data_IF_610640368832
#
_entry.id   IF_610640368832
#
_cell.length_a   1.000
_cell.length_b   1.000
_cell.length_c   1.000
_cell.angle_alpha   90.00
_cell.angle_beta   90.00
_cell.angle_gamma   90.00
#
_symmetry.space_group_name_H-M   'P 1'
#
loop_
_entity.id
_entity.type
_entity.pdbx_description
1 polymer ?
#
# COMPACT_ATOMS: atom_id res chain seq x y z
N UNK A 1 -23.12 18.03 6.89
CA UNK A 1 -21.42 17.63 6.95
C UNK A 1 -20.90 18.00 6.01
N UNK A 2 -19.60 18.37 6.52
CA UNK A 2 -18.62 18.72 6.01
C UNK A 2 -17.68 17.01 5.51
N UNK A 3 -17.53 17.70 3.89
CA UNK A 3 -17.01 16.46 3.19
C UNK A 3 -15.66 15.93 3.47
N UNK A 4 -15.25 14.95 3.89
CA UNK A 4 -13.89 14.61 4.07
C UNK A 4 -13.09 13.48 2.68
N UNK A 5 -12.10 14.63 2.63
CA UNK A 5 -11.74 13.74 0.56
C UNK A 5 -9.88 13.15 1.29
N UNK A 6 -9.86 12.11 0.80
CA UNK A 6 -8.97 10.99 1.28
C UNK A 6 -8.47 10.80 -0.79
N UNK A 7 -7.24 11.34 -0.70
CA UNK A 7 -6.40 11.30 -1.81
C UNK A 7 -5.01 10.47 -1.59
N UNK A 8 -5.55 9.40 -2.57
CA UNK A 8 -4.09 8.36 -2.93
C UNK A 8 -3.67 8.30 -4.81
N UNK A 9 -2.05 8.92 -4.53
CA UNK A 9 -1.49 8.62 -5.49
C UNK A 9 -0.54 7.12 -5.19
N UNK A 10 -1.41 6.85 -6.95
CA UNK A 10 -0.67 4.94 -7.17
C UNK A 10 0.36 4.84 -7.73
N UNK A 11 0.97 4.05 -7.36
CA UNK A 11 2.24 4.00 -8.45
C UNK A 11 2.41 2.54 -8.51
N UNK A 12 2.77 1.80 -10.05
CA UNK A 12 2.59 0.53 -10.65
C UNK A 12 2.50 0.64 -12.25
N UNK A 13 1.78 -1.19 -12.53
CA UNK A 13 2.27 -1.86 -12.08
C UNK A 13 3.58 -2.23 -11.72
N UNK A 14 4.15 -2.60 -10.50
CA UNK A 14 5.43 -3.06 -9.89
C UNK A 14 5.60 -4.84 -9.78
N UNK A 15 6.66 -5.34 -10.35
CA UNK A 15 7.18 -6.78 -10.12
C UNK A 15 7.15 -6.63 -8.71
N UNK A 16 7.07 -8.10 -7.92
CA UNK A 16 7.42 -8.48 -6.83
C UNK A 16 8.43 -7.54 -6.47
N UNK A 17 9.68 -8.20 -6.77
CA UNK A 17 11.42 -8.09 -6.79
C UNK A 17 11.87 -6.65 -6.75
N UNK A 18 10.76 -5.57 -7.80
CA UNK A 18 10.72 -4.04 -7.62
C UNK A 18 10.67 -3.79 -6.40
N UNK A 19 9.85 -3.54 -5.76
CA UNK A 19 8.79 -3.43 -4.35
C UNK A 19 10.18 -3.56 -3.28
N UNK A 20 10.16 -5.09 -3.46
CA UNK A 20 11.33 -5.73 -2.21
C UNK A 20 12.92 -4.93 -2.08
N UNK A 21 13.04 -4.78 -3.31
CA UNK A 21 14.63 -3.91 -3.67
C UNK A 21 14.32 -2.33 -3.54
N UNK A 22 13.41 -1.88 -3.65
CA UNK A 22 13.66 -0.34 -3.49
C UNK A 22 12.29 0.53 -2.88
N UNK A 23 11.40 -0.21 -2.45
CA UNK A 23 10.34 0.10 -1.51
C UNK A 23 10.59 -0.19 0.33
N UNK A 24 11.71 0.75 0.37
CA UNK A 24 12.28 0.70 1.58
C UNK A 24 12.35 2.07 2.63
N UNK A 25 12.26 2.92 2.39
CA UNK A 25 11.87 4.28 3.29
C UNK A 25 11.33 4.37 4.13
N UNK A 26 11.60 3.61 5.30
CA UNK A 26 11.19 3.79 6.33
C UNK A 26 11.05 4.94 7.20
N UNK A 27 11.96 6.22 6.82
CA UNK A 27 12.16 7.23 7.46
C UNK A 27 13.61 6.78 8.66
N UNK A 28 13.68 7.56 9.59
CA UNK A 28 14.61 7.34 10.75
C UNK A 28 14.01 7.86 12.42
N UNK A 29 15.07 7.20 13.45
CA UNK A 29 14.77 7.84 14.82
C UNK A 29 14.30 9.06 14.77
N UNK A 30 13.94 9.83 15.27
CA UNK A 30 12.64 8.89 16.02
C UNK A 30 11.21 9.09 15.43
N UNK A 31 11.08 9.78 14.23
CA UNK A 31 10.00 9.99 13.78
C UNK A 31 9.05 8.87 12.30
N UNK A 32 10.34 7.80 12.31
CA UNK A 32 10.17 6.71 11.19
C UNK A 32 8.73 7.16 9.81
N UNK A 33 9.20 8.50 9.25
CA UNK A 33 8.08 9.05 8.61
C UNK A 33 8.51 8.75 7.26
N UNK A 34 8.99 7.49 6.62
CA UNK A 34 9.33 7.31 5.36
C UNK A 34 8.08 7.48 4.61
N UNK A 35 8.50 7.33 3.62
CA UNK A 35 7.50 7.56 2.21
C UNK A 35 7.20 6.26 1.85
N UNK A 36 7.20 5.33 2.26
CA UNK A 36 7.03 3.50 1.61
C UNK A 36 6.29 2.59 2.70
N UNK A 37 5.30 3.74 2.94
CA UNK A 37 3.70 3.15 3.79
C UNK A 37 2.53 3.13 2.58
N UNK A 38 1.32 2.77 3.30
CA UNK A 38 0.25 3.08 2.98
C UNK A 38 -0.82 1.90 2.09
N UNK A 39 -1.08 1.73 1.23
CA UNK A 39 -2.04 0.84 0.58
C UNK A 39 -1.39 0.30 -0.45
N UNK A 40 -1.73 -1.42 -0.83
CA UNK A 40 -1.13 -2.29 -1.79
C UNK A 40 -2.61 -2.99 -2.09
N UNK A 41 -2.08 -2.96 -4.01
CA UNK A 41 -3.07 -3.95 -4.44
C UNK A 41 -2.17 -4.88 -5.14
N UNK A 42 -2.47 -6.58 -5.14
CA UNK A 42 -1.76 -7.57 -5.69
C UNK A 42 -2.95 -8.08 -6.40
N UNK A 43 -2.17 -7.72 -8.14
CA UNK A 43 -3.11 -8.58 -9.15
C UNK A 43 -2.14 -9.73 -9.59
N UNK A 44 -2.97 -10.63 -10.32
CA UNK A 44 -2.35 -11.94 -10.38
C UNK A 44 -3.37 -12.92 -11.67
N UNK A 45 -3.03 -14.33 -12.03
CA UNK A 45 -3.93 -14.80 -12.33
C UNK A 45 -4.76 -15.90 -11.68
N UNK A 46 -6.00 -15.67 -11.88
CA UNK A 46 -7.30 -16.67 -10.89
C UNK A 46 -7.71 -17.31 -11.99
N UNK A 47 -7.49 -18.82 -11.60
CA UNK A 47 -7.85 -19.80 -11.96
C UNK A 47 -9.65 -19.70 -12.54
N UNK A 48 -10.03 -19.25 -12.28
CA UNK A 48 -11.80 -18.65 -12.53
C UNK A 48 -11.59 -17.50 -13.73
N UNK A 49 -10.99 -16.41 -13.37
CA UNK A 49 -11.02 -15.39 -14.10
C UNK A 49 -9.90 -14.76 -14.76
N UNK A 50 -9.23 -15.59 -14.88
CA UNK A 50 -7.88 -15.43 -15.88
C UNK A 50 -6.91 -14.46 -15.38
N UNK A 51 -5.95 -13.99 -16.13
CA UNK A 51 -5.33 -13.16 -15.98
C UNK A 51 -5.49 -11.41 -15.23
N UNK A 52 -4.80 -10.97 -15.04
CA UNK A 52 -4.80 -9.45 -14.01
C UNK A 52 -6.42 -9.69 -13.06
N UNK A 53 -6.43 -10.43 -12.48
CA UNK A 53 -7.33 -10.39 -11.58
C UNK A 53 -7.00 -10.00 -10.30
N UNK A 54 -7.60 -8.71 -9.66
CA UNK A 54 -7.01 -8.51 -8.18
C UNK A 54 -6.95 -9.76 -7.17
N UNK A 55 -6.30 -9.77 -6.58
CA UNK A 55 -5.96 -11.39 -5.88
C UNK A 55 -5.84 -10.65 -4.28
N UNK A 56 -5.63 -9.53 -4.10
CA UNK A 56 -5.22 -9.07 -2.66
C UNK A 56 -5.48 -7.50 -2.54
N UNK A 57 -5.91 -7.09 -1.80
CA UNK A 57 -5.87 -5.71 -0.70
C UNK A 57 -5.09 -5.37 0.42
N UNK A 58 -4.54 -4.75 1.25
CA UNK A 58 -4.03 -4.60 2.02
C UNK A 58 -3.05 -3.31 2.21
N UNK A 59 -3.19 -2.77 3.70
CA UNK A 59 -2.15 -1.58 3.73
C UNK A 59 -0.70 -2.02 4.73
N UNK A 60 -0.06 -0.71 4.86
CA UNK A 60 0.91 -1.10 5.70
C UNK A 60 1.53 0.18 6.45
N UNK A 61 1.36 0.36 7.64
CA UNK A 61 1.41 1.74 8.48
C UNK A 61 2.87 1.30 9.55
N UNK A 62 3.41 0.39 9.59
CA UNK A 62 4.11 0.06 10.61
C UNK A 62 5.47 -0.83 10.37
N UNK A 63 5.51 -0.97 8.91
CA UNK A 63 6.70 -1.94 7.78
C UNK A 63 6.68 -1.03 6.72
N UNK A 64 7.78 -1.25 6.01
CA UNK A 64 7.52 -0.67 5.07
C UNK A 64 6.90 -1.47 3.68
N UNK A 65 6.78 -1.35 2.53
CA UNK A 65 5.84 -2.17 1.44
C UNK A 65 7.01 -3.35 1.25
N UNK A 66 7.97 -2.95 1.03
CA UNK A 66 9.59 -3.70 1.23
C UNK A 66 9.24 -5.17 2.16
N UNK A 67 8.84 -4.57 3.49
CA UNK A 67 8.76 -5.69 4.27
C UNK A 67 7.63 -6.46 4.48
N UNK A 68 6.40 -5.82 4.00
CA UNK A 68 5.32 -6.06 3.50
C UNK A 68 4.93 -7.14 2.41
N UNK A 69 5.23 -6.28 1.44
CA UNK A 69 5.65 -7.52 0.15
C UNK A 69 6.53 -8.63 0.41
N UNK A 70 7.68 -8.65 0.69
CA UNK A 70 8.50 -9.35 1.41
C UNK A 70 7.85 -10.95 2.10
N UNK A 71 6.98 -10.48 2.94
CA UNK A 71 5.95 -11.61 3.88
C UNK A 71 5.36 -12.06 3.10
N UNK A 72 4.33 -11.59 2.39
CA UNK A 72 3.53 -12.15 0.69
C UNK A 72 3.99 -12.93 0.33
N UNK A 73 5.44 -12.49 -0.35
CA UNK A 73 5.80 -13.17 -0.91
C UNK A 73 6.54 -14.76 -0.70
N UNK A 74 7.04 -14.72 0.99
CA UNK A 74 7.11 -16.14 1.50
C UNK A 74 6.55 -17.00 1.64
N UNK A 75 5.06 -16.36 1.91
CA UNK A 75 3.87 -17.19 2.52
C UNK A 75 3.50 -17.74 0.87
N UNK A 76 2.76 -16.98 -0.13
CA UNK A 76 2.07 -17.52 -1.17
C UNK A 76 2.25 -17.02 -2.62
N UNK A 77 2.90 -15.20 -2.58
CA UNK A 77 3.16 -14.88 -4.22
C UNK A 77 4.20 -15.76 -4.51
N UNK A 78 5.05 -16.04 -4.53
CA UNK A 78 6.54 -16.99 -4.79
C UNK A 78 5.97 -17.94 -5.90
N UNK A 79 4.58 -18.79 -5.40
CA UNK A 79 3.72 -19.61 -5.88
C UNK A 79 2.92 -19.41 -7.38
N UNK A 80 2.89 -18.47 -7.49
CA UNK A 80 1.65 -17.36 -8.59
C UNK A 80 2.63 -16.79 -9.23
N UNK A 81 1.79 -16.47 -10.76
CA UNK A 81 2.00 -16.05 -11.94
C UNK A 81 1.49 -14.63 -12.12
N UNK A 82 2.76 -13.74 -13.62
CA UNK A 82 2.00 -12.79 -13.59
C UNK A 82 1.46 -11.62 -12.66
N UNK A 83 2.08 -12.07 -11.37
CA UNK A 83 1.94 -10.86 -10.11
C UNK A 83 2.76 -9.37 -10.40
N UNK A 84 1.39 -8.39 -10.42
CA UNK A 84 1.21 -7.20 -10.70
C UNK A 84 0.94 -6.13 -8.77
N UNK A 85 1.75 -5.50 -8.60
CA UNK A 85 1.76 -4.88 -7.62
C UNK A 85 1.63 -3.00 -7.56
N UNK A 86 0.70 -2.66 -7.76
CA UNK A 86 0.67 -1.49 -7.20
C UNK A 86 0.38 -1.10 -5.41
N UNK A 87 0.80 0.30 -5.41
CA UNK A 87 1.37 1.25 -3.57
C UNK A 87 0.60 2.06 -4.14
N UNK A 88 -0.33 2.62 -3.17
CA UNK A 88 -1.08 3.55 -3.35
C UNK A 88 -0.70 4.58 -1.73
N UNK A 89 -0.29 5.65 -2.01
CA UNK A 89 0.32 6.76 -0.50
C UNK A 89 -0.60 7.20 -0.58
N UNK A 90 -1.39 7.43 0.72
CA UNK A 90 -2.51 8.38 0.95
C UNK A 90 -1.51 10.24 1.10
N UNK A 91 -2.13 11.01 0.09
CA UNK A 91 -1.66 12.08 0.33
C UNK A 91 -1.64 13.11 1.03
N UNK A 92 -0.90 13.06 1.72
CA UNK A 92 -1.12 14.66 2.94
C UNK A 92 -0.04 16.10 2.87
N UNK A 93 -0.99 17.10 2.66
CA UNK A 93 -0.46 18.15 2.34
C UNK A 93 0.16 18.95 3.22
N UNK A 94 0.24 18.45 5.05
CA UNK A 94 0.30 19.13 6.30
C UNK A 94 1.03 17.95 6.87
N UNK A 95 2.30 17.35 5.85
CA UNK A 95 3.28 16.48 6.43
C UNK A 95 4.08 17.34 6.82
N UNK A 96 4.97 17.14 7.45
CA UNK A 96 5.77 17.92 8.35
C UNK A 96 5.71 19.46 8.79
N UNK A 97 4.49 20.06 8.44
CA UNK A 97 3.67 21.27 8.75
C UNK A 97 3.58 21.15 10.65
N UNK A 98 3.23 22.35 11.13
CA UNK A 98 2.90 22.28 12.48
C UNK A 98 1.01 21.77 12.61
N UNK A 99 0.60 21.20 11.68
CA UNK A 99 -0.61 20.44 11.74
C UNK A 99 -0.94 19.36 11.10
N UNK A 100 0.94 18.67 10.79
CA UNK A 100 0.95 17.19 10.92
C UNK A 100 0.20 16.43 11.80
N UNK A 101 -0.49 15.64 11.43
CA UNK A 101 -1.51 14.50 12.45
C UNK A 101 -1.15 13.30 11.88
N UNK A 102 -0.02 12.63 12.23
CA UNK A 102 -0.38 10.75 11.76
C UNK A 102 -1.26 10.37 12.19
N UNK A 103 -1.96 10.41 13.06
CA UNK A 103 -3.54 9.70 13.48
C UNK A 103 -4.41 9.92 12.69
N UNK A 104 -4.12 11.21 11.91
CA UNK A 104 -5.44 11.28 11.22
C UNK A 104 -5.19 10.40 9.77
N UNK A 105 -3.62 10.51 9.35
CA UNK A 105 -3.14 9.90 8.34
C UNK A 105 -3.44 8.49 8.37
N UNK A 106 -2.88 8.00 9.45
CA UNK A 106 -3.33 6.53 9.70
C UNK A 106 -4.76 6.40 9.43
N UNK A 107 -5.58 7.15 9.88
CA UNK A 107 -6.93 6.57 10.10
C UNK A 107 -7.57 6.82 8.39
N UNK A 108 -6.94 7.80 7.80
CA UNK A 108 -7.64 7.92 6.06
C UNK A 108 -6.80 6.64 5.66
N UNK A 109 -5.96 6.10 5.84
CA UNK A 109 -5.28 4.50 5.50
C UNK A 109 -5.86 3.91 5.89
N UNK A 110 -6.41 3.55 6.62
CA UNK A 110 -7.52 2.29 7.19
C UNK A 110 -9.11 2.68 6.63
N UNK A 111 -9.41 4.07 6.36
CA UNK A 111 -11.50 4.04 5.55
C UNK A 111 -10.27 3.99 4.58
N UNK A 112 -9.37 3.83 3.29
CA UNK A 112 -9.41 4.10 1.97
C UNK A 112 -9.31 2.30 1.71
N UNK A 113 -8.25 1.58 2.74
CA UNK A 113 -8.91 -0.11 2.59
C UNK A 113 -10.12 -0.29 2.54
N UNK A 114 -10.60 -0.10 3.94
CA UNK A 114 -11.99 -0.61 3.96
C UNK A 114 -13.09 -0.37 2.53
N UNK A 115 -12.37 0.88 1.91
CA UNK A 115 -13.45 1.57 0.85
C UNK A 115 -12.91 0.23 -0.20
N UNK A 116 -11.85 0.12 -0.53
CA UNK A 116 -11.34 -0.44 -1.47
C UNK A 116 -11.73 -2.12 -1.30
N UNK A 117 -12.28 -2.53 -0.43
CA UNK A 117 -12.26 -3.97 0.03
C UNK A 117 -13.45 -4.45 -0.34
N UNK A 118 -14.61 -2.78 0.15
CA UNK A 118 -15.82 -3.15 -0.05
C UNK A 118 -16.47 -2.67 -1.75
N UNK A 119 -15.47 -2.10 -2.33
CA UNK A 119 -15.76 -2.10 -3.79
C UNK A 119 -15.48 -3.05 -5.02
N UNK A 120 -14.13 -3.78 -4.68
CA UNK A 120 -13.60 -4.51 -5.59
C UNK A 120 -13.42 -6.32 -4.52
#
# INVERSE_FOLDING_TARGET
>A
MELHEIVIEWEGPLTVQEVIANKTDGGEEPDWDGNDYGLYQIYGKHILCGPHTLLYVGKTTEQTFSDRINQHYQDFLKNEEGIRVYLGRVFDSDRHSPRDNWRQWYRDIDIAERIMIYKY
#
